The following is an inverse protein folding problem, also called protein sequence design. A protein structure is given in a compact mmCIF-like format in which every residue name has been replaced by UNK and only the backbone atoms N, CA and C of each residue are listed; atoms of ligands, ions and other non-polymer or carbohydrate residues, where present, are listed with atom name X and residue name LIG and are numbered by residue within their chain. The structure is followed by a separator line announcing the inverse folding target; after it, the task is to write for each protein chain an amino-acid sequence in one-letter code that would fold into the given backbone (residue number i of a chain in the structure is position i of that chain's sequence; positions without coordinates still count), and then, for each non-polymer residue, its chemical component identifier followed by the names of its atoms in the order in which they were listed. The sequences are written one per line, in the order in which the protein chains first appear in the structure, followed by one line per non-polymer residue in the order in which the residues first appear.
data_IF_808239529595
#
_entry.id   IF_808239529595
#
_cell.length_a   1.000
_cell.length_b   1.000
_cell.length_c   1.000
_cell.angle_alpha   90.00
_cell.angle_beta   90.00
_cell.angle_gamma   90.00
#
_symmetry.space_group_name_H-M   'P 1'
#
loop_
_entity.id
_entity.type
_entity.pdbx_description
1 polymer ?
#
# COMPACT_ATOMS: atom_id res chain seq x y z
N UNK A 1 21.21 39.42 -78.68
CA UNK A 1 22.79 39.87 -78.16
C UNK A 1 22.55 39.60 -76.76
N UNK A 2 23.41 38.53 -76.51
CA UNK A 2 23.44 38.58 -74.72
C UNK A 2 21.87 37.45 -73.58
N UNK A 3 22.23 36.48 -74.12
CA UNK A 3 22.14 35.49 -72.42
C UNK A 3 22.15 35.95 -71.74
N UNK A 4 21.09 36.60 -70.53
CA UNK A 4 22.08 35.70 -69.75
C UNK A 4 21.71 34.66 -68.78
N UNK A 5 21.98 33.99 -68.59
CA UNK A 5 21.58 32.65 -68.27
C UNK A 5 21.10 33.22 -66.28
N UNK A 6 20.27 33.36 -65.57
CA UNK A 6 19.79 33.43 -64.71
C UNK A 6 19.87 31.67 -63.70
N UNK A 7 20.85 31.72 -62.87
CA UNK A 7 21.60 30.30 -62.37
C UNK A 7 20.43 30.48 -60.69
N UNK A 8 19.08 29.57 -60.68
CA UNK A 8 18.68 29.73 -59.72
C UNK A 8 19.10 29.08 -58.55
N UNK A 9 20.09 29.63 -57.76
CA UNK A 9 20.25 28.95 -56.29
C UNK A 9 18.98 28.70 -55.49
N UNK A 10 18.53 27.59 -55.46
CA UNK A 10 17.88 26.58 -54.26
C UNK A 10 18.55 26.26 -53.20
N UNK A 11 18.10 27.25 -52.16
CA UNK A 11 18.74 27.03 -51.30
C UNK A 11 18.34 25.44 -50.12
N UNK A 12 19.08 24.46 -50.31
CA UNK A 12 18.59 23.06 -49.63
C UNK A 12 18.48 23.31 -48.29
N UNK A 13 16.73 23.60 -47.90
CA UNK A 13 16.53 23.68 -46.53
C UNK A 13 16.57 21.67 -46.31
N UNK A 14 17.88 22.05 -45.23
CA UNK A 14 18.13 20.77 -45.01
C UNK A 14 17.08 20.89 -43.38
N UNK A 15 16.33 19.85 -44.00
CA UNK A 15 14.84 19.34 -42.94
C UNK A 15 15.54 18.64 -41.90
N UNK A 16 16.14 19.18 -40.51
CA UNK A 16 16.40 18.45 -39.06
C UNK A 16 15.19 18.23 -38.61
N UNK A 17 14.34 16.90 -39.09
CA UNK A 17 13.45 16.64 -38.54
C UNK A 17 14.18 15.81 -36.94
N UNK A 18 14.08 16.83 -36.30
CA UNK A 18 14.16 16.38 -34.64
C UNK A 18 13.34 15.40 -34.32
N UNK A 19 13.55 14.54 -34.69
CA UNK A 19 12.63 13.14 -34.34
C UNK A 19 12.62 13.12 -32.21
N UNK A 20 11.71 13.46 -31.73
CA UNK A 20 11.64 13.65 -30.63
C UNK A 20 11.26 12.22 -29.95
N UNK A 21 11.95 11.11 -30.31
CA UNK A 21 11.70 10.14 -29.27
C UNK A 21 11.68 9.92 -27.75
N UNK A 22 9.84 10.26 -27.45
CA UNK A 22 8.94 10.28 -26.72
C UNK A 22 9.67 8.88 -25.81
N UNK A 23 10.54 9.22 -25.21
CA UNK A 23 10.86 7.33 -23.98
C UNK A 23 9.69 7.68 -23.42
N UNK A 24 8.74 6.92 -23.45
CA UNK A 24 7.69 6.34 -22.31
C UNK A 24 8.35 5.71 -21.76
N UNK A 25 8.97 5.63 -20.87
CA UNK A 25 9.22 4.90 -19.43
C UNK A 25 8.37 4.22 -19.20
N UNK A 26 8.43 2.61 -19.43
CA UNK A 26 7.47 1.89 -19.26
C UNK A 26 8.15 1.84 -17.80
N UNK A 27 7.23 2.36 -16.48
CA UNK A 27 7.29 1.98 -15.64
C UNK A 27 7.05 0.54 -14.90
N UNK A 28 7.09 -0.42 -15.54
CA UNK A 28 7.46 -1.85 -15.81
C UNK A 28 7.30 -2.54 -14.17
N UNK A 29 7.06 -1.96 -13.28
CA UNK A 29 6.28 -2.40 -11.67
C UNK A 29 5.40 -3.11 -11.61
N UNK A 30 5.26 -3.91 -10.61
CA UNK A 30 3.77 -4.34 -10.49
C UNK A 30 2.47 -3.27 -10.42
N UNK A 31 2.15 -3.49 -10.84
CA UNK A 31 0.55 -2.58 -10.64
C UNK A 31 0.10 -2.20 -8.70
N UNK A 32 0.67 -1.11 -8.20
CA UNK A 32 0.06 -1.34 -6.83
C UNK A 32 -1.09 0.11 -6.47
N UNK A 33 -2.11 -0.31 -6.22
CA UNK A 33 -3.20 0.35 -5.27
C UNK A 33 -3.12 0.70 -4.24
N UNK A 34 -3.01 2.10 -4.35
CA UNK A 34 -2.93 3.39 -2.58
C UNK A 34 -4.30 2.75 -1.63
N UNK A 35 -4.05 1.83 -0.78
CA UNK A 35 -5.08 1.71 0.34
C UNK A 35 -4.87 2.38 1.69
N UNK A 36 -5.51 2.95 2.25
CA UNK A 36 -5.46 3.48 3.52
C UNK A 36 -6.98 3.01 4.19
N UNK A 37 -7.50 3.83 5.42
CA UNK A 37 -8.10 3.02 6.48
C UNK A 37 -8.08 3.28 7.75
N UNK A 38 -9.19 2.81 9.01
CA UNK A 38 -8.78 3.02 10.12
C UNK A 38 -9.24 1.64 10.55
N UNK A 39 -8.68 1.21 11.83
CA UNK A 39 -8.64 -0.04 12.35
C UNK A 39 -9.93 0.33 13.46
N UNK A 40 -10.67 -0.01 14.14
CA UNK A 40 -11.21 0.10 15.50
C UNK A 40 -11.39 -1.51 16.23
N UNK A 41 -11.19 -1.52 17.50
CA UNK A 41 -11.77 -2.52 18.10
C UNK A 41 -12.60 -2.13 19.41
N UNK A 42 -13.63 -2.92 18.86
CA UNK A 42 -14.89 -2.56 19.64
C UNK A 42 -15.35 -1.27 19.87
N UNK A 43 -15.82 -0.58 19.00
CA UNK A 43 -16.08 0.79 18.18
C UNK A 43 -15.34 1.92 18.82
N UNK A 44 -13.79 1.64 18.88
CA UNK A 44 -12.71 2.66 20.05
C UNK A 44 -11.88 2.39 18.85
N UNK A 45 -10.74 3.66 17.97
CA UNK A 45 -10.13 3.28 17.15
C UNK A 45 -8.71 2.67 18.16
N UNK A 46 -8.08 2.06 17.46
CA UNK A 46 -6.85 1.21 18.12
C UNK A 46 -5.80 2.08 17.68
N UNK A 47 -4.87 2.24 18.88
CA UNK A 47 -4.12 3.51 19.04
C UNK A 47 -2.90 3.39 18.53
N UNK A 48 -2.41 1.80 17.98
CA UNK A 48 -1.08 1.51 17.65
C UNK A 48 -1.57 -0.22 17.14
N UNK A 49 -0.22 -0.51 16.62
CA UNK A 49 0.07 -1.78 15.46
C UNK A 49 0.35 -1.63 14.46
N UNK A 50 0.16 -2.82 13.32
CA UNK A 50 0.62 -2.96 11.81
C UNK A 50 -0.81 -3.72 11.70
N UNK A 51 -1.25 -3.28 10.13
CA UNK A 51 -1.93 -3.76 9.67
C UNK A 51 -0.86 -4.71 8.44
N UNK A 52 -1.19 -5.95 7.97
CA UNK A 52 -0.33 -6.28 7.28
C UNK A 52 -1.72 -7.37 5.93
N UNK A 53 -1.22 -6.93 4.69
CA UNK A 53 -1.96 -7.52 3.34
C UNK A 53 -0.85 -8.50 3.02
N UNK A 54 -1.70 -9.99 3.00
CA UNK A 54 -0.51 -11.51 2.55
C UNK A 54 -1.09 -11.38 1.04
N UNK A 55 0.04 -11.17 0.07
CA UNK A 55 0.16 -11.05 -0.87
C UNK A 55 -0.17 -12.45 -1.45
N UNK A 56 -0.39 -13.48 -2.49
CA UNK A 56 0.18 -14.56 -2.73
C UNK A 56 1.47 -14.32 -3.69
N UNK A 57 2.38 -15.49 -3.49
CA UNK A 57 3.87 -15.09 -4.10
C UNK A 57 4.22 -14.14 -4.49
N UNK A 58 4.10 -12.99 -3.33
CA UNK A 58 4.39 -11.64 -3.58
C UNK A 58 4.65 -11.32 -2.16
N UNK A 59 5.36 -10.04 -1.88
CA UNK A 59 5.68 -9.49 -0.90
C UNK A 59 4.43 -8.82 -0.27
N UNK A 60 4.38 -9.09 1.76
CA UNK A 60 3.18 -8.47 2.17
C UNK A 60 3.13 -7.10 2.01
N UNK A 61 1.93 -6.10 1.87
CA UNK A 61 1.74 -4.76 2.08
C UNK A 61 1.83 -4.83 3.69
N UNK A 62 2.21 -3.81 4.15
CA UNK A 62 2.15 -3.31 5.56
C UNK A 62 1.64 -1.97 5.81
N UNK A 63 0.92 -1.48 7.21
CA UNK A 63 0.55 0.06 7.15
C UNK A 63 0.56 -0.02 9.12
N UNK A 64 1.45 1.10 9.17
CA UNK A 64 1.49 0.83 10.95
C UNK A 64 0.09 2.12 11.23
N UNK A 65 -0.18 1.63 12.06
CA UNK A 65 -1.67 2.24 13.00
C UNK A 65 -1.07 3.30 13.58
N UNK A 66 -1.72 4.55 13.46
CA UNK A 66 -1.62 5.75 14.03
C UNK A 66 -2.25 5.82 15.49
N UNK A 67 -1.85 6.58 16.47
CA UNK A 67 -2.66 7.38 17.17
C UNK A 67 -4.71 7.59 17.57
N UNK A 68 -4.82 7.24 16.12
CA UNK A 68 -5.98 7.94 15.49
C UNK A 68 -6.86 6.48 14.63
N UNK A 69 -6.33 5.51 14.74
CA UNK A 69 -6.33 3.84 14.23
C UNK A 69 -6.15 4.01 12.98
N UNK A 70 -5.73 5.14 11.98
CA UNK A 70 -5.33 5.29 10.78
C UNK A 70 -4.63 4.59 10.34
N UNK A 71 -4.36 4.05 9.15
CA UNK A 71 -2.94 3.65 8.18
C UNK A 71 -3.29 3.31 7.28
N UNK A 72 -1.93 3.57 6.61
CA UNK A 72 -1.75 3.37 4.88
C UNK A 72 -0.77 2.49 4.26
N UNK A 73 -1.58 1.49 3.52
CA UNK A 73 -0.53 0.87 3.24
C UNK A 73 0.36 0.75 2.32
N UNK A 74 1.60 0.26 2.22
CA UNK A 74 2.79 0.11 1.34
C UNK A 74 3.18 -0.96 0.96
N UNK A 75 4.14 -1.17 -0.21
CA UNK A 75 4.66 -2.46 -0.26
C UNK A 75 6.10 -2.22 -0.59
N UNK A 76 6.63 -1.19 -1.07
CA UNK A 76 8.23 -0.13 -1.32
C UNK A 76 8.27 0.96 -0.81
N UNK A 77 7.78 1.77 -1.10
CA UNK A 77 7.34 3.22 -1.20
C UNK A 77 6.05 3.54 0.17
N UNK A 78 6.07 4.35 1.05
CA UNK A 78 4.99 5.11 1.62
C UNK A 78 4.15 5.36 0.86
N UNK A 79 2.57 4.83 0.79
CA UNK A 79 1.91 5.48 0.46
C UNK A 79 1.25 4.51 -1.05
N UNK A 80 2.30 3.86 -1.64
CA UNK A 80 2.04 2.83 -2.99
C UNK A 80 0.93 1.79 -2.76
N UNK A 81 0.93 1.59 -1.72
CA UNK A 81 -0.77 0.24 -1.53
C UNK A 81 -0.33 -0.99 -1.63
N UNK A 82 -1.10 -1.57 -2.24
CA UNK A 82 -0.99 -3.41 -2.49
C UNK A 82 -1.06 -3.44 -3.66
N UNK A 83 -1.10 -4.81 -4.18
CA UNK A 83 -1.44 -5.51 -5.46
C UNK A 83 -2.99 -5.65 -5.41
N UNK A 84 -3.66 -5.64 -6.66
CA UNK A 84 -4.74 -6.03 -6.99
C UNK A 84 -4.92 -7.65 -7.07
N UNK A 85 -6.20 -7.52 -6.39
CA UNK A 85 -6.94 -9.05 -5.55
C UNK A 85 -7.65 -8.98 -4.48
N UNK A 86 -7.73 -10.28 -3.94
CA UNK A 86 -8.64 -10.83 -2.76
C UNK A 86 -6.90 -11.27 -1.95
N UNK A 87 -6.74 -10.56 -0.59
CA UNK A 87 -5.91 -11.09 0.23
C UNK A 87 -6.53 -10.90 1.81
N UNK A 88 -5.10 -12.01 2.45
CA UNK A 88 -5.81 -11.94 3.74
C UNK A 88 -4.94 -10.97 4.55
N UNK A 89 -5.55 -10.40 5.46
CA UNK A 89 -5.24 -9.28 6.64
C UNK A 89 -5.11 -9.92 7.83
N UNK A 90 -3.96 -9.17 8.82
CA UNK A 90 -3.61 -9.46 10.05
C UNK A 90 -3.79 -8.27 10.72
N UNK A 91 -4.01 -8.21 11.88
CA UNK A 91 -3.74 -6.94 12.35
C UNK A 91 -3.16 -7.41 13.82
N UNK A 92 -1.91 -6.95 13.84
CA UNK A 92 -0.61 -6.77 15.22
C UNK A 92 -0.74 -6.07 16.09
N UNK A 93 -1.17 -5.97 16.95
CA UNK A 93 -0.77 -4.75 18.01
C UNK A 93 -0.47 -4.86 19.25
N UNK A 94 1.01 -5.22 19.97
CA UNK A 94 1.74 -5.45 20.84
C UNK A 94 2.77 -4.59 20.75
N UNK A 95 3.08 -4.28 22.34
CA UNK A 95 4.08 -3.76 22.83
C UNK A 95 4.99 -4.58 23.57
N UNK A 96 6.79 -4.46 23.52
CA UNK A 96 7.52 -5.16 24.56
C UNK A 96 7.02 -4.22 25.87
N UNK A 97 7.19 -4.73 27.03
CA UNK A 97 7.39 -5.06 28.83
C UNK A 97 8.25 -4.53 29.27
N UNK A 98 9.06 -5.01 30.62
CA UNK A 98 9.65 -4.64 31.17
C UNK A 98 9.98 -6.37 31.18
N UNK A 99 11.04 -7.17 30.86
CA UNK A 99 11.59 -8.41 30.98
C UNK A 99 10.80 -8.90 30.03
N UNK A 100 10.36 -10.24 29.88
CA UNK A 100 10.04 -10.98 29.02
C UNK A 100 8.64 -10.87 28.55
N UNK A 101 7.99 -10.08 29.19
CA UNK A 101 6.60 -9.40 29.20
C UNK A 101 5.69 -8.54 27.83
N UNK A 102 5.20 -9.10 27.08
CA UNK A 102 4.20 -8.69 25.90
C UNK A 102 2.93 -8.36 26.80
N UNK A 103 2.70 -6.81 26.28
CA UNK A 103 1.41 -6.27 26.29
C UNK A 103 0.58 -6.38 25.35
N UNK A 104 -0.43 -6.63 24.81
CA UNK A 104 -1.46 -6.84 23.31
C UNK A 104 -2.50 -6.39 23.49
N UNK A 105 -2.92 -5.75 22.61
CA UNK A 105 -4.27 -4.34 22.77
C UNK A 105 -5.36 -4.91 21.54
N UNK A 106 -4.92 -6.20 21.55
CA UNK A 106 -6.25 -6.98 20.33
C UNK A 106 -5.89 -7.87 20.52
N UNK A 107 -6.88 -8.98 19.98
CA UNK A 107 -6.87 -10.49 20.09
C UNK A 107 -5.65 -11.21 19.55
N UNK A 108 -4.81 -12.05 20.05
CA UNK A 108 -3.83 -12.68 18.93
C UNK A 108 -4.35 -13.24 17.82
N UNK A 109 -5.59 -13.99 17.91
CA UNK A 109 -6.02 -14.42 16.64
C UNK A 109 -5.89 -13.17 15.43
N UNK A 110 -5.85 -12.13 15.33
CA UNK A 110 -5.53 -11.22 14.35
C UNK A 110 -4.29 -10.84 13.50
N UNK A 111 -3.30 -11.47 14.49
CA UNK A 111 -2.05 -11.80 13.92
C UNK A 111 -1.86 -13.13 12.99
N UNK A 112 -2.69 -13.39 13.14
CA UNK A 112 -2.27 -15.16 12.51
C UNK A 112 -3.15 -15.11 11.24
N UNK A 113 -2.72 -15.62 9.84
CA UNK A 113 -3.23 -15.44 8.52
C UNK A 113 -4.76 -16.03 8.56
N UNK A 114 -4.32 -17.67 9.00
CA UNK A 114 -5.45 -18.76 9.07
C UNK A 114 -6.37 -18.51 10.36
N UNK A 115 -6.02 -17.46 10.73
CA UNK A 115 -6.92 -17.09 11.83
C UNK A 115 -8.16 -15.86 12.55
N UNK A 116 -7.45 -15.00 11.57
CA UNK A 116 -8.05 -13.86 11.40
C UNK A 116 -9.56 -13.49 10.82
N UNK A 117 -9.55 -14.30 10.16
CA UNK A 117 -10.84 -14.26 9.59
C UNK A 117 -11.02 -12.95 8.71
N UNK A 118 -9.76 -11.79 8.58
CA UNK A 118 -10.02 -10.39 7.63
C UNK A 118 -9.74 -11.05 6.42
N UNK A 119 -10.30 -10.00 5.35
CA UNK A 119 -10.11 -10.34 4.08
C UNK A 119 -9.98 -8.81 3.33
N UNK A 120 -9.18 -8.91 2.52
CA UNK A 120 -9.36 -7.05 1.57
C UNK A 120 -9.93 -7.72 0.15
N UNK A 121 -10.78 -6.91 -0.67
CA UNK A 121 -10.67 -6.81 -2.49
C UNK A 121 -10.01 -5.65 -2.53
N UNK A 122 -9.00 -6.04 -2.98
CA UNK A 122 -8.18 -5.03 -3.94
C UNK A 122 -8.64 -4.97 -5.33
N UNK A 123 -9.17 -3.35 -5.95
CA UNK A 123 -9.70 -3.45 -6.94
C UNK A 123 -9.72 -2.04 -7.42
N UNK A 124 -9.56 -1.17 -6.53
CA UNK A 124 -9.57 0.54 -6.70
C UNK A 124 -8.62 1.17 -5.50
N UNK A 125 -8.50 2.79 -6.00
CA UNK A 125 -7.72 3.42 -4.29
C UNK A 125 -9.03 3.11 -3.30
N UNK A 126 -8.57 3.19 -2.58
CA UNK A 126 -9.71 3.71 -1.04
C UNK A 126 -9.12 4.12 -0.15
N UNK A 127 -9.49 4.52 0.68
CA UNK A 127 -9.26 5.68 1.82
C UNK A 127 -10.08 5.68 3.09
N UNK A 128 -11.13 4.45 2.96
CA UNK A 128 -12.35 4.81 3.84
C UNK A 128 -12.55 2.98 4.32
N UNK A 129 -11.46 2.05 4.28
CA UNK A 129 -11.21 0.91 4.57
C UNK A 129 -11.61 1.33 6.25
N UNK A 130 -12.47 0.38 6.80
CA UNK A 130 -12.40 0.03 8.41
C UNK A 130 -12.17 -1.36 8.47
N UNK A 131 -11.60 -1.76 9.34
CA UNK A 131 -10.87 -3.06 10.14
C UNK A 131 -11.80 -3.18 11.38
N UNK A 132 -12.85 -3.50 11.55
CA UNK A 132 -13.19 -3.54 12.81
C UNK A 132 -13.00 -5.11 13.69
N UNK A 133 -12.45 -4.81 14.38
CA UNK A 133 -11.67 -5.99 15.72
C UNK A 133 -13.03 -6.03 16.77
N UNK A 134 -12.58 -7.14 17.25
CA UNK A 134 -13.55 -7.09 19.28
C UNK A 134 -12.60 -8.16 19.76
N UNK A 135 -12.99 -8.17 21.12
CA UNK A 135 -12.68 -8.97 22.11
C UNK A 135 -13.29 -10.09 22.07
N UNK A 136 -14.32 -10.20 21.41
CA UNK A 136 -15.80 -10.73 21.67
C UNK A 136 -15.65 -12.40 21.28
N UNK A 137 -15.56 -13.30 21.99
CA UNK A 137 -15.03 -14.52 21.78
C UNK A 137 -13.03 -15.09 22.10
N UNK A 138 -13.11 -14.19 22.51
CA UNK A 138 -11.77 -14.25 23.20
C UNK A 138 -11.97 -14.52 24.82
N UNK A 139 -10.33 -15.00 25.18
CA UNK A 139 -10.21 -15.75 26.54
C UNK A 139 -9.74 -14.25 27.75
N UNK A 140 -9.92 -12.88 26.88
CA UNK A 140 -9.43 -11.39 27.06
C UNK A 140 -10.84 -10.62 27.06
N UNK A 141 -11.31 -9.80 27.51
CA UNK A 141 -12.32 -8.38 27.15
C UNK A 141 -11.80 -7.18 27.31
N UNK A 142 -10.38 -6.81 26.80
CA UNK A 142 -9.52 -5.96 26.75
C UNK A 142 -7.95 -6.23 26.82
N UNK A 143 -6.99 -5.13 26.89
CA UNK A 143 -5.93 -5.26 26.62
C UNK A 143 -5.30 -6.35 28.54
N UNK A 144 -4.20 -6.89 27.33
CA UNK A 144 -3.50 -7.91 28.72
C UNK A 144 -1.76 -7.96 28.34
N UNK A 145 -1.66 -8.56 29.76
CA UNK A 145 -0.22 -8.61 28.92
C UNK A 145 0.33 -10.75 29.73
N UNK A 146 1.31 -10.61 28.90
CA UNK A 146 1.62 -12.10 28.64
C UNK A 146 2.92 -12.19 29.05
N UNK A 147 3.55 -12.83 30.01
CA UNK A 147 5.10 -13.65 29.90
C UNK A 147 5.88 -14.14 29.20
#
# INVERSE_FOLDING_TARGET
MFSQSLKSIVPTFCYFVLSSLAIVGCNSGPELIPISGQVKIDGKPLELGTVTVWVKDYRPAYGAIGPDGRFALRTHKPGDGCRPGTHRVTVSSETAGKGDVMKYFAPKRYKEPDQSGLEIQVEQPRDDWEINLTWAGDSHDGPYTER
#
